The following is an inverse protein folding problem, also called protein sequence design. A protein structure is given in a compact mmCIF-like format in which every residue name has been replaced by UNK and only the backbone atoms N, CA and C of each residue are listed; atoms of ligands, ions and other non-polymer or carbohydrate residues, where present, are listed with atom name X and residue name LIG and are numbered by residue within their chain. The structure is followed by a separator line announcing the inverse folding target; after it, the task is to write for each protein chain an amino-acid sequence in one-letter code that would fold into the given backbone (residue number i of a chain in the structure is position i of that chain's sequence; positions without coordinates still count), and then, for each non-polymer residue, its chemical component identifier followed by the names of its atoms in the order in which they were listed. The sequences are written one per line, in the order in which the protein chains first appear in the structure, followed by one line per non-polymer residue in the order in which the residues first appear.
data_IF_476927768062
#
_entry.id   IF_476927768062
#
_cell.length_a   1.000
_cell.length_b   1.000
_cell.length_c   1.000
_cell.angle_alpha   90.00
_cell.angle_beta   90.00
_cell.angle_gamma   90.00
#
_symmetry.space_group_name_H-M   'P 1'
#
loop_
_entity.id
_entity.type
_entity.pdbx_description
1 polymer ?
#
# COMPACT_ATOMS: atom_id res chain seq x y z
N UNK A 1 -16.70 -28.26 24.03
CA UNK A 1 -15.53 -27.99 23.29
C UNK A 1 -15.07 -27.25 22.57
N UNK A 2 -14.77 -26.19 22.80
CA UNK A 2 -14.45 -25.20 21.20
C UNK A 2 -13.92 -25.45 20.30
N UNK A 3 -14.28 -25.78 19.53
CA UNK A 3 -13.65 -26.04 17.95
C UNK A 3 -12.59 -25.14 17.05
N UNK A 4 -11.19 -25.59 17.24
CA UNK A 4 -10.22 -24.44 17.10
C UNK A 4 -10.35 -24.01 15.28
N UNK A 5 -10.28 -22.69 15.04
CA UNK A 5 -10.81 -22.06 14.08
C UNK A 5 -9.27 -22.32 13.32
N UNK A 6 -8.84 -23.12 11.91
CA UNK A 6 -7.39 -23.22 11.68
C UNK A 6 -7.22 -22.13 11.40
N UNK A 7 -6.00 -21.92 11.79
CA UNK A 7 -5.34 -20.45 11.42
C UNK A 7 -4.72 -21.01 9.51
N UNK A 8 -5.29 -20.18 8.63
CA UNK A 8 -5.06 -20.52 7.29
C UNK A 8 -3.82 -19.26 7.50
N UNK A 9 -2.39 -20.46 7.10
CA UNK A 9 -0.95 -19.30 6.88
C UNK A 9 -1.59 -18.25 5.96
N UNK A 10 -1.42 -17.21 6.13
CA UNK A 10 -1.71 -16.28 5.22
C UNK A 10 -0.50 -16.14 3.84
N UNK A 11 -1.17 -16.36 2.84
CA UNK A 11 -0.84 -16.50 1.75
C UNK A 11 0.76 -15.79 1.66
N UNK A 12 1.83 -16.44 0.86
CA UNK A 12 2.90 -15.72 0.93
C UNK A 12 2.53 -14.71 -0.27
N UNK A 13 2.71 -13.24 0.07
CA UNK A 13 2.52 -12.20 -0.84
C UNK A 13 3.19 -12.63 -1.59
N UNK A 14 2.84 -12.34 -3.09
CA UNK A 14 3.45 -12.53 -4.39
C UNK A 14 4.36 -11.91 -4.37
N UNK A 15 5.33 -12.57 -4.65
CA UNK A 15 6.74 -11.33 -4.76
C UNK A 15 7.23 -9.48 -5.44
N UNK A 16 6.46 -8.84 -5.15
CA UNK A 16 6.39 -7.52 -5.81
C UNK A 16 8.04 -7.57 -6.86
N UNK A 17 7.66 -7.49 -8.27
CA UNK A 17 8.73 -7.47 -9.10
C UNK A 17 8.88 -5.58 -9.30
N UNK A 18 9.54 -5.42 -8.63
CA UNK A 18 9.61 -3.66 -8.70
C UNK A 18 10.12 -3.14 -10.09
N UNK A 19 10.57 -3.92 -11.12
CA UNK A 19 11.33 -3.61 -12.66
C UNK A 19 10.22 -3.57 -13.30
N UNK A 20 9.41 -4.65 -13.01
CA UNK A 20 7.71 -4.82 -13.98
C UNK A 20 7.07 -3.57 -13.85
N UNK A 21 6.73 -3.24 -12.41
CA UNK A 21 5.96 -2.23 -11.67
C UNK A 21 6.38 -0.75 -11.88
N UNK A 22 7.95 -0.21 -12.10
CA UNK A 22 8.34 0.97 -12.57
C UNK A 22 8.08 0.59 -14.43
N UNK A 23 8.04 -0.16 -15.11
CA UNK A 23 8.25 0.09 -16.80
C UNK A 23 6.39 0.37 -16.84
N UNK A 24 5.50 -0.28 -15.91
CA UNK A 24 3.99 -0.39 -16.34
C UNK A 24 3.58 1.07 -16.27
N UNK A 25 4.16 1.75 -14.86
CA UNK A 25 4.43 2.97 -14.14
C UNK A 25 5.28 3.98 -15.48
N UNK A 26 6.56 3.73 -16.15
CA UNK A 26 6.74 4.39 -17.62
C UNK A 26 7.76 5.57 -16.54
N UNK A 27 8.32 4.90 -15.67
CA UNK A 27 9.13 6.24 -14.70
C UNK A 27 10.64 5.76 -14.70
N UNK A 28 11.57 6.54 -14.73
CA UNK A 28 13.10 6.22 -14.78
C UNK A 28 13.20 5.67 -13.45
N UNK A 29 14.20 4.95 -13.20
CA UNK A 29 14.47 4.51 -11.71
C UNK A 29 14.94 5.48 -10.49
N UNK A 30 15.84 6.68 -10.87
CA UNK A 30 15.17 7.89 -10.21
C UNK A 30 13.83 8.43 -9.53
N UNK A 31 13.20 8.44 -10.35
CA UNK A 31 12.07 8.88 -10.33
C UNK A 31 10.88 7.77 -9.83
N UNK A 32 11.35 6.74 -9.59
CA UNK A 32 10.81 5.68 -9.31
C UNK A 32 11.35 5.08 -7.38
N UNK A 33 12.01 5.46 -7.48
CA UNK A 33 12.88 4.72 -5.97
C UNK A 33 13.48 5.82 -4.89
N UNK A 34 13.24 7.23 -5.58
CA UNK A 34 13.76 8.28 -4.63
C UNK A 34 12.32 9.31 -3.62
N UNK A 35 11.19 8.60 -3.79
CA UNK A 35 10.07 8.66 -3.32
C UNK A 35 9.79 7.89 -1.94
N UNK A 36 10.87 6.66 -2.08
CA UNK A 36 10.99 5.77 -0.88
C UNK A 36 11.91 5.84 -0.10
N UNK A 37 12.91 7.18 -0.36
CA UNK A 37 14.01 6.69 0.31
C UNK A 37 15.13 6.29 -0.21
N UNK A 38 15.22 5.53 -1.27
CA UNK A 38 16.21 4.50 -2.19
C UNK A 38 16.59 5.05 -3.08
N UNK A 39 18.57 5.32 -3.01
CA UNK A 39 19.32 5.73 -4.19
C UNK A 39 19.03 5.02 -5.11
N UNK A 40 19.51 5.83 -6.41
CA UNK A 40 18.94 5.16 -8.07
C UNK A 40 20.12 3.67 -7.80
N UNK A 41 20.93 3.59 -7.51
CA UNK A 41 21.87 2.48 -7.11
C UNK A 41 22.04 1.21 -6.50
N UNK A 42 20.91 2.26 -5.33
CA UNK A 42 19.90 0.73 -4.14
C UNK A 42 19.04 0.13 -5.08
N UNK A 43 18.16 1.08 -5.58
CA UNK A 43 17.25 0.40 -6.69
C UNK A 43 17.16 -0.09 -7.52
N UNK A 44 18.22 0.19 -8.33
CA UNK A 44 19.02 -0.81 -9.45
C UNK A 44 19.24 -2.19 -9.09
N UNK A 45 19.72 -2.15 -8.02
CA UNK A 45 19.95 -3.84 -7.24
C UNK A 45 18.64 -4.47 -6.43
N UNK A 46 17.86 -3.60 -6.29
CA UNK A 46 16.55 -4.60 -6.20
C UNK A 46 15.95 -4.90 -7.18
N UNK A 47 16.03 -3.98 -8.76
CA UNK A 47 15.22 -4.69 -10.42
C UNK A 47 16.28 -5.48 -10.77
N UNK A 48 17.38 -5.95 -10.38
CA UNK A 48 18.69 -6.91 -10.26
C UNK A 48 18.49 -8.66 -10.17
N UNK A 49 17.29 -8.05 -8.75
CA UNK A 49 16.64 -9.60 -7.92
C UNK A 49 17.64 -9.74 -6.82
N UNK A 50 17.94 -8.36 -6.30
CA UNK A 50 18.69 -8.25 -4.23
C UNK A 50 17.47 -8.31 -3.61
N UNK A 51 17.32 -9.25 -2.57
CA UNK A 51 16.89 -9.18 -1.36
C UNK A 51 16.93 -7.85 -0.97
N UNK A 52 15.24 -7.02 -1.35
CA UNK A 52 14.53 -5.86 -0.99
C UNK A 52 14.77 -5.87 0.79
N UNK A 53 14.86 -5.04 1.77
CA UNK A 53 14.63 -4.47 3.05
C UNK A 53 12.86 -4.69 3.19
N UNK A 54 12.71 -5.42 4.08
CA UNK A 54 10.90 -5.42 4.29
C UNK A 54 10.50 -3.79 4.72
N UNK A 55 10.65 -3.21 4.91
CA UNK A 55 10.57 -1.69 5.64
C UNK A 55 10.18 -0.99 3.92
N UNK A 56 11.51 -1.26 3.17
CA UNK A 56 11.30 -0.66 1.55
C UNK A 56 9.77 -1.48 0.76
N UNK A 57 10.08 -2.58 1.00
CA UNK A 57 8.90 -3.60 0.09
C UNK A 57 7.50 -3.25 0.51
N UNK A 58 7.47 -2.73 1.94
CA UNK A 58 6.50 -2.19 2.49
C UNK A 58 5.71 -0.83 2.02
N UNK A 59 6.46 0.12 1.74
CA UNK A 59 6.32 0.92 1.45
C UNK A 59 6.30 1.39 -0.20
N UNK A 60 6.80 0.82 -1.01
CA UNK A 60 6.77 0.49 -2.35
C UNK A 60 5.18 -0.43 -2.58
N UNK A 61 5.25 -1.12 -1.95
CA UNK A 61 3.06 -2.21 -1.94
C UNK A 61 2.19 -0.97 -1.68
N UNK A 62 2.64 0.30 -0.64
CA UNK A 62 1.53 1.07 -0.23
C UNK A 62 1.53 1.97 -1.20
N UNK A 63 2.16 2.74 -1.59
CA UNK A 63 2.81 3.51 -2.69
C UNK A 63 2.20 3.23 -4.17
N UNK A 64 2.56 2.54 -4.79
CA UNK A 64 2.35 1.77 -5.97
C UNK A 64 1.42 0.91 -6.18
N UNK A 65 1.03 0.02 -5.44
CA UNK A 65 0.01 -1.17 -5.42
C UNK A 65 -1.67 -0.43 -4.93
N UNK A 66 -1.19 0.06 -3.92
CA UNK A 66 -2.73 0.97 -2.96
C UNK A 66 -2.44 2.34 -3.19
N UNK A 67 -1.69 2.78 -4.26
CA UNK A 67 -2.16 4.02 -4.32
C UNK A 67 -1.83 5.06 -3.39
N UNK A 68 -1.52 4.76 -1.99
CA UNK A 68 -1.47 5.75 -0.79
C UNK A 68 -0.60 6.87 -1.39
N UNK A 69 -1.07 8.04 -1.26
CA UNK A 69 -0.26 9.45 -1.18
C UNK A 69 0.46 9.57 -0.49
N UNK A 70 1.76 9.37 0.48
CA UNK A 70 2.20 9.92 1.76
C UNK A 70 2.42 11.37 2.16
N UNK A 71 2.38 12.41 0.58
CA UNK A 71 2.38 13.60 1.22
C UNK A 71 1.00 14.07 1.51
N UNK A 72 -0.06 12.96 1.40
CA UNK A 72 -0.97 13.52 1.74
C UNK A 72 -1.62 12.91 3.07
N UNK A 73 -0.89 12.48 4.13
CA UNK A 73 -1.32 11.43 5.12
C UNK A 73 -0.60 12.13 6.45
N UNK A 74 -1.07 12.86 6.86
CA UNK A 74 -1.12 13.56 8.48
C UNK A 74 -0.69 12.38 9.40
N UNK A 75 0.38 12.73 10.36
CA UNK A 75 -0.30 11.93 11.91
C UNK A 75 -0.86 12.18 12.63
N UNK A 76 -2.21 12.98 12.46
CA UNK A 76 -3.32 13.49 12.72
C UNK A 76 -4.63 12.53 12.14
N UNK A 77 -4.37 12.23 10.89
CA UNK A 77 -5.31 11.71 9.98
C UNK A 77 -5.35 9.77 10.82
N UNK A 78 -4.38 9.65 10.94
CA UNK A 78 -3.89 8.71 11.49
C UNK A 78 -4.42 8.37 12.73
N UNK A 79 -4.26 9.15 13.69
CA UNK A 79 -5.00 9.37 15.12
C UNK A 79 -6.79 9.08 15.14
N UNK A 80 -6.69 10.05 14.26
CA UNK A 80 -7.99 10.00 14.34
C UNK A 80 -9.22 8.73 13.09
N UNK A 81 -8.53 8.18 12.35
CA UNK A 81 -9.05 6.52 12.37
C UNK A 81 -9.06 5.52 13.57
N UNK A 82 -7.99 5.49 13.86
CA UNK A 82 -7.71 4.92 14.86
C UNK A 82 -8.94 5.09 16.61
N UNK A 83 -8.98 6.33 16.60
CA UNK A 83 -10.00 6.82 17.40
C UNK A 83 -11.41 6.43 16.83
N UNK A 84 -11.93 6.67 15.86
CA UNK A 84 -13.70 5.84 15.17
C UNK A 84 -13.12 4.65 15.29
N UNK A 85 -11.69 3.77 14.68
CA UNK A 85 -11.94 2.21 14.76
C UNK A 85 -12.43 1.77 16.14
N UNK A 86 -12.13 2.58 17.08
CA UNK A 86 -11.99 1.84 18.77
C UNK A 86 -13.25 2.34 19.05
N UNK A 87 -13.97 3.68 19.15
CA UNK A 87 -15.13 4.39 19.30
C UNK A 87 -16.31 4.32 18.74
N UNK A 88 -16.30 4.04 17.76
CA UNK A 88 -17.56 4.43 16.80
C UNK A 88 -16.85 3.40 15.35
N UNK A 89 -16.82 2.16 15.41
CA UNK A 89 -16.66 1.34 14.82
C UNK A 89 -18.02 1.61 13.58
N UNK A 90 -19.33 1.74 13.76
CA UNK A 90 -20.20 1.53 13.40
C UNK A 90 -20.07 2.75 12.05
N UNK A 91 -19.95 4.22 12.50
CA UNK A 91 -19.36 5.09 11.68
C UNK A 91 -17.96 4.61 10.64
N UNK A 92 -17.02 4.16 11.31
CA UNK A 92 -16.15 3.53 10.64
C UNK A 92 -16.66 2.70 9.43
N UNK A 93 -17.79 1.96 9.45
CA UNK A 93 -18.42 1.01 8.46
C UNK A 93 -18.89 2.16 7.66
N UNK A 94 -19.84 2.79 8.06
CA UNK A 94 -20.73 4.07 6.90
C UNK A 94 -19.70 4.85 6.23
N UNK A 95 -18.72 5.26 6.25
CA UNK A 95 -17.48 6.05 5.98
C UNK A 95 -16.78 5.26 5.34
N UNK A 96 -16.02 3.88 5.07
CA UNK A 96 -15.79 3.09 4.39
C UNK A 96 -16.56 2.64 3.68
N UNK A 97 -18.32 2.71 2.91
CA UNK A 97 -18.80 2.13 2.32
C UNK A 97 -18.90 3.15 1.59
N UNK A 98 -19.06 4.53 1.86
CA UNK A 98 -18.99 5.69 1.51
C UNK A 98 -17.95 5.56 0.56
N UNK A 99 -16.68 6.23 0.77
CA UNK A 99 -15.45 5.91 -0.09
C UNK A 99 -15.57 4.77 -1.20
N UNK A 100 -16.02 3.45 -0.91
CA UNK A 100 -15.84 2.65 -2.06
C UNK A 100 -17.37 2.80 -3.12
N UNK A 101 -18.04 3.24 -2.67
CA UNK A 101 -19.26 3.79 -3.75
C UNK A 101 -18.65 5.50 -4.71
N UNK A 102 -17.88 6.07 -3.76
CA UNK A 102 -17.28 7.09 -4.37
C UNK A 102 -16.38 6.87 -5.46
N UNK A 103 -15.19 6.40 -4.98
CA UNK A 103 -14.22 5.46 -6.30
C UNK A 103 -14.97 4.40 -7.97
N UNK A 104 -15.78 3.77 -7.14
CA UNK A 104 -17.13 3.73 -8.29
C UNK A 104 -17.87 4.67 -9.21
N UNK A 105 -17.78 6.06 -8.49
CA UNK A 105 -18.70 6.50 -9.84
C UNK A 105 -17.65 7.00 -10.52
N UNK A 106 -16.27 7.51 -9.38
CA UNK A 106 -15.17 7.98 -10.72
C UNK A 106 -14.63 7.11 -11.82
N UNK A 107 -14.71 5.62 -11.30
CA UNK A 107 -14.20 5.10 -12.09
C UNK A 107 -15.33 4.59 -13.40
N UNK A 108 -16.53 4.85 -13.57
CA UNK A 108 -17.39 4.91 -13.91
C UNK A 108 -17.69 6.06 -15.35
N UNK A 109 -17.21 7.55 -14.81
CA UNK A 109 -17.24 8.66 -15.54
C UNK A 109 -16.01 8.81 -16.52
N UNK A 110 -15.25 7.87 -16.60
CA UNK A 110 -13.74 7.68 -17.48
C UNK A 110 -14.03 6.70 -18.40
#
# INVERSE_FOLDING_TARGET
MKKLIPKSKPAKPKRLNPLALRHDLRLSQSAFWHPLGVTQSGGSRYEAGRKMPPPVAMLLEQMYVKGVDMDQIEARDVAILRYIKQQHPDLYTTLNKAVGNTNKRSAAAT
#
